data_IF_616745553812
#
_entry.id   IF_616745553812
#
_cell.length_a   1.000
_cell.length_b   1.000
_cell.length_c   1.000
_cell.angle_alpha   90.00
_cell.angle_beta   90.00
_cell.angle_gamma   90.00
#
_symmetry.space_group_name_H-M   'P 1'
#
loop_
_entity.id
_entity.type
_entity.pdbx_description
1 polymer ?
#
# COMPACT_ATOMS: atom_id res chain seq x y z
N UNK A 1 -13.78 3.69 -2.86
CA UNK A 1 -13.35 3.68 -1.76
C UNK A 1 -11.76 3.30 -2.60
N UNK A 2 -10.43 4.01 -1.52
CA UNK A 2 -9.10 3.45 -2.00
C UNK A 2 -8.66 2.74 -1.12
N UNK A 3 -7.77 1.30 -1.72
CA UNK A 3 -7.21 0.69 -0.56
C UNK A 3 -5.75 0.67 -1.30
N UNK A 4 -5.03 1.17 -0.05
CA UNK A 4 -3.45 1.72 -0.25
C UNK A 4 -2.76 0.36 0.65
N UNK A 5 -1.95 -0.45 -0.45
CA UNK A 5 -1.00 -0.91 1.04
C UNK A 5 0.70 -1.28 0.14
N UNK A 6 1.47 -2.43 0.86
CA UNK A 6 2.72 -2.46 0.20
C UNK A 6 2.60 -3.81 -1.18
N UNK A 7 3.35 -3.65 -1.99
CA UNK A 7 3.37 -4.97 -2.70
C UNK A 7 4.00 -6.08 -2.24
N UNK A 8 4.67 -6.31 -1.15
CA UNK A 8 4.84 -7.41 -0.45
C UNK A 8 5.08 -7.49 0.65
N UNK A 9 4.97 -8.67 1.28
CA UNK A 9 5.34 -9.15 2.46
C UNK A 9 6.32 -9.68 3.17
N UNK A 10 7.12 -9.36 4.70
CA UNK A 10 7.87 -10.20 4.87
C UNK A 10 7.97 -10.49 6.13
N UNK A 11 7.14 -11.45 6.95
CA UNK A 11 6.32 -11.59 8.37
C UNK A 11 7.90 -12.69 8.49
N UNK A 12 8.38 -12.40 9.88
CA UNK A 12 9.09 -13.05 10.50
C UNK A 12 9.59 -12.68 11.96
N UNK A 13 10.47 -12.61 12.67
CA UNK A 13 11.21 -12.51 13.87
C UNK A 13 12.59 -12.29 13.85
N UNK A 14 12.67 -12.27 12.29
CA UNK A 14 14.65 -11.30 11.97
C UNK A 14 14.12 -10.21 11.37
N UNK A 15 14.34 -9.43 11.50
CA UNK A 15 14.49 -8.05 10.48
C UNK A 15 15.71 -8.00 9.71
N UNK A 16 15.17 -7.99 8.32
CA UNK A 16 16.54 -8.23 7.19
C UNK A 16 16.95 -6.78 6.74
N UNK A 17 17.52 -6.66 5.55
CA UNK A 17 17.58 -5.07 4.93
C UNK A 17 15.94 -5.24 3.98
N UNK A 18 15.88 -6.63 3.24
CA UNK A 18 15.03 -6.29 2.45
C UNK A 18 12.85 -6.06 3.45
N UNK A 19 13.38 -6.32 4.80
CA UNK A 19 11.90 -5.75 5.66
C UNK A 19 11.84 -4.12 5.24
N UNK A 20 13.00 -3.29 5.15
CA UNK A 20 12.74 -2.12 4.42
C UNK A 20 11.49 -1.56 3.02
N UNK A 21 11.46 -2.89 2.39
CA UNK A 21 10.58 -2.58 1.41
C UNK A 21 9.85 -3.55 1.21
N UNK A 22 9.03 -4.10 2.23
CA UNK A 22 7.67 -5.35 2.70
C UNK A 22 7.31 -4.55 3.78
N UNK A 23 5.66 -5.17 3.84
CA UNK A 23 5.19 -4.90 4.79
C UNK A 23 5.35 -5.76 5.52
N UNK A 24 5.94 -6.01 6.87
CA UNK A 24 6.28 -6.90 8.41
C UNK A 24 5.52 -7.15 9.11
N UNK A 25 4.60 -6.41 9.20
CA UNK A 25 3.31 -6.42 10.06
C UNK A 25 2.18 -7.61 9.63
N UNK A 26 1.50 -7.35 8.45
CA UNK A 26 0.14 -8.00 8.23
C UNK A 26 0.47 -8.74 6.35
N UNK A 27 -0.01 -9.37 6.47
CA UNK A 27 -0.10 -10.36 4.76
C UNK A 27 -0.71 -9.07 3.93
N UNK A 28 0.15 -8.84 2.66
CA UNK A 28 -0.48 -7.88 2.17
C UNK A 28 -1.16 -8.12 0.94
N UNK A 29 -0.97 -9.59 0.28
CA UNK A 29 -1.91 -10.27 -0.61
C UNK A 29 -3.36 -10.91 -0.02
N UNK A 30 -3.28 -10.89 1.53
CA UNK A 30 -4.28 -11.43 1.57
C UNK A 30 -5.27 -10.25 2.01
N UNK A 31 -4.84 -9.41 2.31
CA UNK A 31 -5.16 -7.44 2.48
C UNK A 31 -5.77 -7.13 1.07
N UNK A 32 -4.82 -7.54 0.53
CA UNK A 32 -5.44 -6.56 -1.04
C UNK A 32 -6.59 -7.80 -1.81
N UNK A 33 -6.97 -8.85 -1.74
CA UNK A 33 -7.77 -9.94 -2.18
C UNK A 33 -8.99 -9.33 -0.99
N UNK A 34 -9.02 -9.01 0.00
CA UNK A 34 -10.01 -8.91 1.28
C UNK A 34 -10.56 -6.94 0.62
N UNK A 35 -9.64 -6.87 0.26
CA UNK A 35 -10.16 -4.66 -0.27
C UNK A 35 -11.52 -4.79 -1.26
N UNK A 36 -11.70 -5.92 -1.74
CA UNK A 36 -12.85 -6.37 -3.13
C UNK A 36 -14.20 -5.95 -1.97
N UNK A 37 -14.46 -6.27 -1.25
CA UNK A 37 -15.38 -6.48 -0.35
C UNK A 37 -15.51 -5.10 0.54
N UNK A 38 -14.63 -4.50 0.13
CA UNK A 38 -15.45 -2.60 0.78
C UNK A 38 -16.18 -1.78 0.27
N UNK A 39 -17.07 -2.30 -1.07
CA UNK A 39 -17.37 -1.32 -1.46
C UNK A 39 -18.17 -1.86 -3.07
N UNK A 40 -18.62 -1.21 -3.64
CA UNK A 40 -19.22 -1.72 -5.00
C UNK A 40 -18.11 -0.93 -5.92
N UNK A 41 -17.40 -0.08 -5.38
CA UNK A 41 -16.19 1.07 -6.20
C UNK A 41 -15.23 0.67 -5.63
N UNK A 42 -13.92 0.00 -6.17
CA UNK A 42 -13.09 0.05 -5.07
C UNK A 42 -11.70 -0.43 -5.95
N UNK A 43 -10.45 0.74 -5.82
CA UNK A 43 -9.57 1.22 -6.62
C UNK A 43 -8.56 0.46 -5.13
N UNK A 44 -7.46 -0.84 -6.27
CA UNK A 44 -6.40 -1.13 -4.89
C UNK A 44 -5.50 -1.10 -5.64
N UNK A 45 -4.39 0.13 -4.48
CA UNK A 45 -3.19 0.51 -5.30
C UNK A 45 -2.36 -0.42 -4.23
N UNK A 46 -1.14 -0.82 -4.82
CA UNK A 46 0.06 -2.02 -3.99
C UNK A 46 1.17 -1.43 -4.56
N UNK A 47 2.10 -1.15 -3.06
CA UNK A 47 2.95 -0.05 -3.55
C UNK A 47 4.65 -1.19 -3.96
N UNK A 48 5.09 -1.48 -5.06
CA UNK A 48 6.55 -2.28 -5.05
C UNK A 48 7.52 -1.59 -3.42
N UNK A 49 8.10 -2.05 -3.29
CA UNK A 49 8.94 -1.43 -1.78
C UNK A 49 8.18 -0.66 -0.94
N UNK A 50 7.09 -0.72 -0.78
CA UNK A 50 5.84 -0.44 0.51
C UNK A 50 6.29 -1.22 1.74
N UNK A 51 5.95 -0.31 2.80
CA UNK A 51 6.35 -0.57 4.13
C UNK A 51 4.93 -1.09 4.50
N UNK A 52 4.65 -1.52 5.63
CA UNK A 52 3.20 -1.35 6.36
C UNK A 52 2.21 0.32 6.61
N UNK A 53 3.16 0.61 7.06
CA UNK A 53 2.90 2.67 7.25
C UNK A 53 3.48 3.00 5.92
N UNK A 54 3.06 3.07 4.66
CA UNK A 54 3.42 3.60 3.11
C UNK A 54 4.05 5.01 3.50
N UNK A 55 3.26 5.45 3.95
CA UNK A 55 3.92 7.05 4.56
C UNK A 55 5.43 7.08 5.13
N UNK A 56 5.74 6.05 5.45
CA UNK A 56 7.04 6.07 6.25
C UNK A 56 8.09 4.84 5.03
N UNK A 57 7.69 4.46 3.59
CA UNK A 57 8.25 3.82 3.16
C UNK A 57 9.71 4.66 2.45
N UNK A 58 10.81 4.08 1.85
CA UNK A 58 11.67 4.67 1.33
C UNK A 58 11.32 6.01 0.64
N UNK A 59 11.75 6.73 0.02
CA UNK A 59 11.37 8.35 -0.38
C UNK A 59 11.03 8.31 -1.74
N UNK A 60 11.44 7.22 -3.18
CA UNK A 60 10.64 7.15 -4.09
C UNK A 60 9.65 6.12 -3.63
N UNK A 61 9.61 5.68 -3.11
CA UNK A 61 8.44 4.75 -2.85
C UNK A 61 7.13 5.89 -2.18
N UNK A 62 7.37 6.43 -1.31
CA UNK A 62 6.60 7.10 -0.38
C UNK A 62 6.21 8.39 -1.29
N UNK A 63 6.76 8.95 -2.28
CA UNK A 63 6.53 9.97 -3.56
C UNK A 63 5.36 9.35 -4.27
N UNK A 64 5.53 8.27 -4.59
CA UNK A 64 4.43 7.74 -5.42
C UNK A 64 3.04 7.23 -5.09
N UNK A 65 3.10 6.60 -3.35
CA UNK A 65 2.02 6.87 -2.61
C UNK A 65 1.61 7.87 -2.35
N UNK A 66 1.83 9.51 -2.59
CA UNK A 66 1.24 10.21 -2.52
C UNK A 66 0.79 10.89 -3.82
N UNK A 67 1.45 10.59 -4.75
CA UNK A 67 1.20 10.63 -6.32
C UNK A 67 -0.22 9.53 -6.60
N UNK A 68 -0.88 9.09 -6.28
CA UNK A 68 -1.56 7.91 -6.33
C UNK A 68 -2.59 8.36 -5.04
N UNK A 69 -2.76 8.88 -4.33
CA UNK A 69 -3.42 8.92 -3.58
C UNK A 69 -3.85 10.55 -4.02
N UNK A 70 -2.95 11.85 -4.49
CA UNK A 70 -3.68 12.57 -5.56
C UNK A 70 -4.27 12.72 -6.54
N UNK A 71 -3.72 11.78 -7.65
CA UNK A 71 -4.66 11.55 -8.35
C UNK A 71 -5.80 10.91 -8.23
N UNK A 72 -5.95 9.63 -7.43
CA UNK A 72 -7.27 9.34 -6.81
C UNK A 72 -8.47 10.23 -6.27
N UNK A 73 -7.99 11.29 -5.91
CA UNK A 73 -8.48 12.23 -4.78
C UNK A 73 -9.06 13.08 -5.96
N UNK A 74 -8.53 13.52 -6.94
CA UNK A 74 -8.99 14.24 -7.94
C UNK A 74 -9.78 13.83 -9.06
N UNK A 75 -9.71 12.71 -8.95
CA UNK A 75 -10.86 11.74 -9.74
C UNK A 75 -12.20 11.48 -9.39
N UNK A 76 -11.96 10.93 -8.11
CA UNK A 76 -13.16 10.82 -7.43
C UNK A 76 -13.79 11.55 -6.24
N UNK A 77 -13.26 12.74 -5.92
CA UNK A 77 -13.53 13.56 -4.62
C UNK A 77 -13.61 14.93 -4.81
N UNK A 78 -12.33 15.66 -5.41
CA UNK A 78 -12.23 16.87 -5.90
C UNK A 78 -12.50 16.97 -7.17
N UNK A 79 -13.78 16.78 -7.33
CA UNK A 79 -14.44 17.50 -9.52
C UNK A 79 -14.45 18.95 -9.01
#
# INVERSE_FOLDING_TARGET
VLSMGAATTRLGVTWMPESRSADTIIDADATARRAVMLGKLVTIARFPGGVHDLTLSEPPVREQVFSALRRWMSAYVLR
#
